data_IF_893864585108
#
_entry.id   IF_893864585108
#
_cell.length_a   1.000
_cell.length_b   1.000
_cell.length_c   1.000
_cell.angle_alpha   90.00
_cell.angle_beta   90.00
_cell.angle_gamma   90.00
#
_symmetry.space_group_name_H-M   'P 1'
#
loop_
_entity.id
_entity.type
_entity.pdbx_description
1 polymer ?
#
# COMPACT_ATOMS: atom_id res chain seq x y z
N UNK A 1 38.35 -23.41 22.06
CA UNK A 1 38.25 -24.53 21.68
C UNK A 1 37.15 -25.48 22.52
N UNK A 2 35.91 -25.21 22.41
CA UNK A 2 35.14 -25.65 23.46
C UNK A 2 33.96 -26.55 21.83
N UNK A 3 33.91 -27.58 22.00
CA UNK A 3 32.88 -28.07 20.99
C UNK A 3 31.67 -28.47 21.89
N UNK A 4 30.57 -28.38 21.31
CA UNK A 4 29.44 -28.71 21.57
C UNK A 4 28.48 -29.16 20.77
N UNK A 5 27.41 -30.17 20.57
CA UNK A 5 27.32 -30.87 19.79
C UNK A 5 26.04 -30.85 19.34
N UNK A 6 25.67 -31.44 18.37
CA UNK A 6 24.17 -31.58 17.56
C UNK A 6 23.21 -32.33 18.65
N UNK A 7 21.91 -31.85 18.44
CA UNK A 7 20.97 -33.07 18.73
C UNK A 7 20.18 -32.52 17.76
N UNK A 8 19.97 -33.64 17.06
CA UNK A 8 18.41 -33.94 16.31
C UNK A 8 17.23 -34.73 16.88
N UNK A 9 16.13 -34.19 17.38
CA UNK A 9 15.31 -35.05 17.34
C UNK A 9 14.14 -35.07 16.34
N UNK A 10 13.86 -36.09 15.85
CA UNK A 10 12.59 -36.64 15.16
C UNK A 10 11.63 -36.61 15.52
N UNK A 11 10.06 -36.71 15.52
CA UNK A 11 9.33 -37.11 15.39
C UNK A 11 8.08 -36.87 14.80
N UNK A 12 7.84 -37.52 13.61
CA UNK A 12 6.67 -38.14 13.42
C UNK A 12 5.30 -37.91 13.59
N UNK A 13 4.35 -37.99 13.01
CA UNK A 13 2.82 -38.69 12.85
C UNK A 13 1.79 -38.52 13.34
N UNK A 14 1.16 -37.84 13.63
CA UNK A 14 -0.61 -38.79 13.63
C UNK A 14 -1.68 -38.19 12.42
N UNK A 15 -1.96 -38.41 11.56
CA UNK A 15 -3.09 -38.39 10.89
C UNK A 15 -4.34 -39.11 11.16
N UNK A 16 -5.65 -37.92 11.80
CA UNK A 16 -6.86 -38.52 11.89
C UNK A 16 -7.59 -38.44 11.07
N UNK A 17 -8.14 -38.90 9.91
CA UNK A 17 -9.71 -39.02 9.21
C UNK A 17 -10.27 -39.80 10.10
N UNK A 18 -11.37 -38.69 10.10
CA UNK A 18 -12.73 -39.72 10.68
C UNK A 18 -13.65 -39.15 9.23
N UNK A 19 -14.01 -40.35 8.73
CA UNK A 19 -15.10 -40.34 8.16
C UNK A 19 -16.58 -41.09 8.65
N UNK A 20 -17.32 -41.12 7.91
CA UNK A 20 -18.70 -41.79 8.63
C UNK A 20 -19.82 -40.86 9.30
N UNK A 21 -21.12 -40.56 8.83
CA UNK A 21 -21.73 -41.62 7.57
C UNK A 21 -23.17 -40.71 7.99
N UNK A 22 -24.23 -41.01 6.58
CA UNK A 22 -25.09 -40.47 6.77
C UNK A 22 -26.59 -41.10 7.48
N UNK A 23 -27.65 -40.50 7.72
CA UNK A 23 -28.72 -40.55 7.22
C UNK A 23 -29.72 -39.76 7.76
N UNK A 24 -30.28 -39.28 6.82
CA UNK A 24 -32.26 -38.62 6.42
C UNK A 24 -33.01 -38.38 7.64
N UNK A 25 -34.19 -37.37 7.30
CA UNK A 25 -35.73 -37.83 7.95
C UNK A 25 -36.58 -37.34 8.77
N UNK A 26 -36.90 -36.02 8.64
CA UNK A 26 -38.54 -35.84 8.95
C UNK A 26 -38.71 -34.41 9.09
N UNK A 27 -39.17 -33.31 8.69
CA UNK A 27 -40.89 -33.38 8.34
C UNK A 27 -40.58 -31.68 8.73
N UNK A 28 -41.75 -31.22 7.96
CA UNK A 28 -42.16 -29.78 7.79
C UNK A 28 -42.84 -29.24 9.13
N UNK A 29 -41.62 -28.09 9.48
CA UNK A 29 -42.25 -27.54 10.46
C UNK A 29 -42.51 -26.11 10.38
N UNK A 30 -43.83 -25.91 10.14
CA UNK A 30 -44.54 -24.40 9.57
C UNK A 30 -44.84 -23.93 11.41
N UNK A 31 -44.59 -23.59 12.03
CA UNK A 31 -45.21 -22.50 13.33
C UNK A 31 -43.13 -21.71 14.14
N UNK A 32 -42.43 -21.97 13.14
CA UNK A 32 -40.95 -21.16 13.61
C UNK A 32 -40.55 -20.29 12.80
N UNK A 33 -40.98 -19.55 11.73
CA UNK A 33 -40.51 -18.71 10.73
C UNK A 33 -40.58 -17.03 11.37
N UNK A 34 -42.02 -16.87 12.56
CA UNK A 34 -42.46 -15.32 12.45
C UNK A 34 -41.30 -14.75 13.93
N UNK A 35 -40.93 -15.50 14.92
CA UNK A 35 -40.31 -15.26 15.96
C UNK A 35 -38.78 -15.14 15.34
N UNK A 36 -38.50 -15.84 14.92
CA UNK A 36 -37.09 -15.49 13.88
C UNK A 36 -36.50 -14.58 12.81
N UNK A 37 -37.81 -13.94 12.10
CA UNK A 37 -37.75 -13.00 11.37
C UNK A 37 -37.85 -11.22 12.22
N UNK A 38 -38.71 -11.43 13.39
CA UNK A 38 -38.51 -10.23 14.24
C UNK A 38 -37.03 -9.96 14.96
N UNK A 39 -36.29 -11.02 15.42
CA UNK A 39 -34.67 -10.91 15.65
C UNK A 39 -33.96 -10.33 14.29
N UNK A 40 -33.99 -11.01 12.63
CA UNK A 40 -33.46 -10.86 12.01
C UNK A 40 -33.79 -9.46 11.29
N UNK A 41 -35.12 -8.71 11.85
CA UNK A 41 -35.43 -7.40 11.29
C UNK A 41 -34.76 -6.19 12.56
N UNK A 42 -34.65 -6.67 13.19
CA UNK A 42 -34.17 -6.04 14.48
C UNK A 42 -32.43 -6.05 14.42
N UNK A 43 -32.21 -7.05 14.00
CA UNK A 43 -30.23 -6.75 13.37
C UNK A 43 -29.82 -6.34 11.95
N UNK A 44 -31.22 -6.45 11.41
CA UNK A 44 -31.11 -5.59 9.97
C UNK A 44 -31.38 -4.43 9.86
N UNK A 45 -31.98 -3.33 10.96
CA UNK A 45 -31.90 -2.60 11.32
C UNK A 45 -31.20 -1.47 12.21
N UNK A 46 -29.76 -2.96 12.37
CA UNK A 46 -28.60 -1.80 12.65
C UNK A 46 -28.20 -1.75 11.23
N UNK A 47 -28.44 -0.95 10.96
CA UNK A 47 -27.86 -0.52 9.20
C UNK A 47 -27.06 0.05 8.88
N UNK A 48 -25.95 -0.56 8.22
CA UNK A 48 -25.16 0.41 7.15
C UNK A 48 -24.38 1.57 8.05
N UNK A 49 -23.90 1.34 8.75
CA UNK A 49 -22.45 1.98 8.61
C UNK A 49 -21.44 0.24 8.07
N UNK A 50 -21.27 0.87 6.68
CA UNK A 50 -19.95 0.25 6.24
C UNK A 50 -18.97 0.72 6.60
N UNK A 51 -17.79 0.46 7.44
CA UNK A 51 -16.37 1.13 8.09
C UNK A 51 -16.11 2.11 6.68
N UNK A 52 -16.12 2.80 6.90
CA UNK A 52 -15.62 4.25 6.22
C UNK A 52 -14.44 4.23 5.49
N UNK A 53 -14.39 3.37 4.53
CA UNK A 53 -12.98 2.88 4.05
C UNK A 53 -12.24 4.27 3.85
N UNK A 54 -11.20 4.20 4.38
CA UNK A 54 -9.97 5.60 4.95
C UNK A 54 -9.81 5.84 3.05
N UNK A 55 -9.92 4.95 2.02
CA UNK A 55 -9.06 4.92 1.16
C UNK A 55 -10.62 6.07 0.14
N UNK A 56 -12.20 6.02 0.68
CA UNK A 56 -12.86 6.67 0.16
C UNK A 56 -12.65 8.20 1.04
N UNK A 57 -12.54 8.35 1.64
CA UNK A 57 -12.42 9.52 2.63
C UNK A 57 -10.91 10.75 1.76
N UNK A 58 -9.86 10.19 1.88
CA UNK A 58 -8.61 10.82 0.83
C UNK A 58 -9.00 11.22 -0.14
N UNK A 59 -9.88 10.48 -0.97
CA UNK A 59 -10.38 10.81 -2.19
C UNK A 59 -11.01 12.23 -1.94
N UNK A 60 -11.42 12.52 -1.04
CA UNK A 60 -12.67 13.84 -0.08
C UNK A 60 -11.81 15.08 -0.21
N UNK A 61 -10.40 14.77 0.20
CA UNK A 61 -9.71 15.90 1.12
C UNK A 61 -9.45 17.10 0.00
N UNK A 62 -9.51 17.96 0.22
CA UNK A 62 -8.99 19.03 -0.39
C UNK A 62 -7.36 18.74 -1.39
N UNK A 63 -6.82 19.44 -2.28
CA UNK A 63 -5.82 18.77 -2.91
C UNK A 63 -5.35 19.84 -4.16
N UNK A 64 -4.18 19.92 -3.82
CA UNK A 64 -3.46 21.36 -4.75
C UNK A 64 -3.83 20.60 -6.36
N UNK A 65 -4.00 21.82 -7.10
CA UNK A 65 -3.36 21.18 -9.07
C UNK A 65 -2.32 20.42 -8.99
N UNK A 66 -2.28 19.71 -9.93
CA UNK A 66 -1.06 18.40 -10.54
C UNK A 66 -0.05 18.70 -10.41
N UNK A 67 1.55 18.78 -10.02
CA UNK A 67 2.56 19.65 -9.37
C UNK A 67 3.35 19.62 -11.03
N UNK A 68 3.96 20.85 -10.91
CA UNK A 68 4.80 21.01 -12.28
C UNK A 68 5.66 20.09 -12.72
N UNK A 69 6.59 19.58 -11.65
CA UNK A 69 7.26 18.34 -11.22
C UNK A 69 7.22 17.52 -10.04
N UNK A 70 7.80 16.56 -10.49
CA UNK A 70 8.24 15.41 -9.17
C UNK A 70 9.01 15.78 -8.23
N UNK A 71 9.59 16.92 -8.02
CA UNK A 71 10.86 17.68 -6.88
C UNK A 71 9.58 18.47 -6.42
N UNK A 72 8.60 19.45 -7.17
CA UNK A 72 7.37 20.14 -6.49
C UNK A 72 6.46 19.22 -5.30
N UNK A 73 5.90 18.14 -6.21
CA UNK A 73 5.38 16.96 -5.38
C UNK A 73 5.98 16.46 -4.41
N UNK A 74 7.09 16.05 -4.40
CA UNK A 74 7.83 15.97 -2.93
C UNK A 74 8.06 16.21 -2.18
N UNK A 75 8.22 17.69 -2.37
CA UNK A 75 8.57 19.21 -1.17
C UNK A 75 6.91 18.84 -0.71
N UNK A 76 6.14 19.50 -1.35
CA UNK A 76 4.75 19.66 -0.42
C UNK A 76 4.16 18.57 -0.47
N UNK A 77 4.41 16.99 -0.47
CA UNK A 77 4.47 15.74 0.28
C UNK A 77 5.18 15.86 1.48
N UNK A 78 6.29 15.97 1.54
CA UNK A 78 6.84 16.27 3.27
C UNK A 78 6.41 17.08 3.47
N UNK A 79 5.90 18.47 3.17
CA UNK A 79 5.22 19.36 4.39
C UNK A 79 3.66 19.08 4.85
N UNK A 80 3.17 18.58 4.00
CA UNK A 80 1.39 18.04 4.17
C UNK A 80 1.76 16.47 5.25
N UNK A 81 2.60 15.42 4.72
CA UNK A 81 2.89 14.72 5.83
C UNK A 81 3.46 14.89 7.07
N UNK A 82 4.18 16.48 7.39
CA UNK A 82 4.42 16.45 8.48
C UNK A 82 3.84 17.10 9.44
N UNK A 83 2.64 18.08 9.02
CA UNK A 83 1.19 18.71 9.14
C UNK A 83 0.62 17.69 9.66
N UNK A 84 0.14 16.26 8.82
CA UNK A 84 -0.22 15.33 9.15
C UNK A 84 0.34 14.49 10.67
N UNK A 85 1.56 14.03 10.49
CA UNK A 85 2.33 13.56 11.43
C UNK A 85 2.18 14.18 12.87
N UNK A 86 2.32 15.39 13.07
CA UNK A 86 2.39 16.51 14.24
C UNK A 86 0.62 16.22 15.12
N UNK A 87 -0.12 16.59 13.57
CA UNK A 87 -1.91 16.51 14.21
C UNK A 87 -1.83 15.41 14.97
N UNK A 88 -1.52 14.25 14.34
CA UNK A 88 -1.50 12.64 14.76
C UNK A 88 -0.88 12.87 16.09
N UNK A 89 -0.05 12.56 16.34
CA UNK A 89 0.79 13.04 18.18
C UNK A 89 -0.01 13.84 18.52
N UNK A 90 -0.12 14.81 18.23
CA UNK A 90 -1.02 16.20 19.10
C UNK A 90 -2.49 15.51 19.90
N UNK A 91 -2.74 14.23 18.85
CA UNK A 91 -4.38 13.43 19.38
C UNK A 91 -3.91 12.52 20.24
N UNK A 92 -2.46 11.64 20.48
CA UNK A 92 -1.97 11.14 21.22
C UNK A 92 -1.64 9.68 20.47
N UNK A 93 -1.92 9.87 19.37
CA UNK A 93 -1.63 8.26 18.24
C UNK A 93 -0.38 8.44 17.98
N UNK A 94 0.89 7.32 18.30
CA UNK A 94 2.31 7.02 17.73
C UNK A 94 2.44 7.97 16.49
N UNK A 95 3.19 8.89 16.60
CA UNK A 95 3.70 9.70 14.99
C UNK A 95 3.98 9.00 13.96
N UNK A 96 2.87 9.31 12.98
CA UNK A 96 3.68 8.85 11.64
C UNK A 96 4.93 8.78 11.42
N UNK A 97 5.47 8.03 10.44
CA UNK A 97 6.82 8.56 10.06
C UNK A 97 6.84 8.16 8.12
N UNK A 98 7.75 9.61 7.88
CA UNK A 98 8.01 9.31 6.11
C UNK A 98 8.99 8.39 6.20
N UNK A 99 8.93 7.10 5.53
CA UNK A 99 9.61 6.34 4.86
C UNK A 99 10.08 7.01 3.49
N UNK A 100 11.71 6.39 3.46
CA UNK A 100 12.18 7.02 1.92
C UNK A 100 11.62 8.49 1.73
N UNK A 101 12.28 9.89 2.12
CA UNK A 101 11.46 10.55 2.22
C UNK A 101 12.48 11.35 1.07
N UNK A 102 11.98 12.33 0.51
CA UNK A 102 12.20 13.14 -0.51
C UNK A 102 12.03 11.99 -1.93
N UNK A 103 11.79 10.88 -2.49
CA UNK A 103 11.68 9.77 -3.20
C UNK A 103 10.58 9.89 -3.46
N UNK A 104 10.57 9.31 -5.03
CA UNK A 104 9.36 8.80 -5.45
C UNK A 104 8.53 7.81 -4.93
N UNK A 105 9.17 7.24 -4.08
CA UNK A 105 8.75 5.89 -2.65
C UNK A 105 8.43 6.64 -1.26
N UNK A 106 8.06 7.69 -1.29
CA UNK A 106 8.14 8.69 0.02
C UNK A 106 6.87 7.97 0.14
N UNK A 107 6.19 7.37 1.45
CA UNK A 107 5.03 6.94 2.35
C UNK A 107 5.19 7.34 3.83
N UNK A 108 4.02 7.64 4.09
CA UNK A 108 3.24 7.52 5.61
C UNK A 108 3.30 6.24 5.91
N UNK A 109 4.64 5.60 6.89
CA UNK A 109 4.07 4.67 7.75
C UNK A 109 3.52 4.67 9.03
N UNK A 110 2.45 4.29 9.48
CA UNK A 110 1.74 4.25 10.83
C UNK A 110 1.93 3.23 11.32
N UNK A 111 2.43 2.77 12.97
CA UNK A 111 2.22 2.05 13.62
C UNK A 111 0.57 1.16 13.91
N UNK A 112 0.70 -0.33 14.23
CA UNK A 112 -0.58 -0.95 13.89
C UNK A 112 -1.50 -0.34 15.12
N UNK A 113 -3.03 -0.13 14.63
CA UNK A 113 -3.80 0.80 15.43
C UNK A 113 -3.85 -0.55 16.77
N UNK A 114 -3.93 0.28 17.55
CA UNK A 114 -4.62 -0.53 19.04
C UNK A 114 -5.84 -1.46 18.99
N UNK A 115 -6.45 -2.38 19.48
CA UNK A 115 -7.01 -3.34 19.23
C UNK A 115 -8.43 -2.47 20.12
N UNK A 116 -9.52 -2.32 18.98
CA UNK A 116 -10.96 -1.45 20.09
C UNK A 116 -10.83 0.19 19.89
N UNK A 117 -9.73 0.72 18.95
CA UNK A 117 -9.41 2.28 19.04
C UNK A 117 -9.68 2.49 17.48
N UNK A 118 -10.25 1.65 16.70
CA UNK A 118 -10.00 1.58 14.90
C UNK A 118 -11.20 2.74 14.72
N UNK A 119 -11.77 2.91 15.30
CA UNK A 119 -13.40 4.09 15.24
C UNK A 119 -12.52 5.31 15.46
N UNK A 120 -11.78 5.36 16.74
CA UNK A 120 -11.34 7.02 17.30
C UNK A 120 -10.33 7.23 16.64
N UNK A 121 -9.59 6.49 16.32
CA UNK A 121 -8.23 6.84 15.00
C UNK A 121 -8.75 7.42 13.92
N UNK A 122 -10.02 6.76 13.78
CA UNK A 122 -10.31 7.05 12.05
C UNK A 122 -10.77 8.40 11.78
N UNK A 123 -11.41 8.87 12.82
CA UNK A 123 -12.12 10.01 13.48
C UNK A 123 -11.02 11.57 13.50
N UNK A 124 -9.93 10.92 14.16
CA UNK A 124 -8.82 11.55 13.98
C UNK A 124 -8.09 11.90 12.85
N UNK A 125 -7.87 10.77 12.03
CA UNK A 125 -7.40 10.80 11.10
C UNK A 125 -7.70 11.84 10.31
N UNK A 126 -9.38 11.62 9.69
CA UNK A 126 -9.88 12.12 8.88
C UNK A 126 -9.89 14.08 9.27
N UNK A 127 -9.92 14.28 10.92
CA UNK A 127 -9.39 15.52 11.33
C UNK A 127 -8.40 16.03 10.93
N UNK A 128 -7.05 15.51 11.41
CA UNK A 128 -5.33 14.98 11.10
C UNK A 128 -5.78 15.34 9.06
N UNK A 129 -5.95 15.14 8.40
CA UNK A 129 -6.02 14.81 6.75
C UNK A 129 -6.85 16.38 6.43
N UNK A 130 -7.96 16.66 7.06
CA UNK A 130 -8.15 18.07 6.60
C UNK A 130 -7.36 19.26 7.48
N UNK A 131 -6.48 18.92 8.14
CA UNK A 131 -5.82 20.06 9.07
C UNK A 131 -4.32 20.19 7.84
N UNK A 132 -4.12 18.88 7.37
CA UNK A 132 -2.76 18.99 6.79
C UNK A 132 -3.06 19.34 4.70
N UNK A 133 -4.53 19.59 4.71
CA UNK A 133 -5.23 20.03 3.73
C UNK A 133 -4.50 21.59 3.54
N UNK A 134 -4.18 21.88 2.14
CA UNK A 134 -4.43 20.94 0.82
C UNK A 134 -3.04 19.71 0.15
N UNK A 135 -3.31 18.44 0.11
CA UNK A 135 -2.54 17.29 -0.31
C UNK A 135 -2.35 17.86 -1.59
N UNK A 136 -0.84 17.58 -2.16
CA UNK A 136 -0.06 17.51 -3.51
C UNK A 136 -0.81 16.38 -4.10
N UNK A 137 -1.11 16.73 -5.28
CA UNK A 137 -1.51 15.51 -6.33
C UNK A 137 -0.36 15.36 -7.42
N UNK A 138 0.28 14.58 -8.01
CA UNK A 138 1.52 14.00 -8.58
C UNK A 138 1.19 14.95 -10.07
N UNK A 139 2.52 15.08 -10.71
CA UNK A 139 1.83 15.71 -11.90
C UNK A 139 1.15 15.18 -12.98
N UNK A 140 0.94 15.75 -13.77
CA UNK A 140 -0.20 15.60 -14.59
C UNK A 140 0.21 14.26 -15.74
N UNK A 141 0.21 13.14 -16.09
CA UNK A 141 0.50 11.98 -16.92
C UNK A 141 0.47 12.93 -18.35
N UNK A 142 0.52 13.91 -19.11
CA UNK A 142 1.08 14.01 -20.24
C UNK A 142 2.31 13.61 -20.44
N UNK A 143 1.67 13.57 -22.34
CA UNK A 143 2.95 13.15 -23.50
C UNK A 143 4.02 13.83 -23.38
N UNK A 144 4.45 14.97 -22.94
CA UNK A 144 5.58 16.07 -22.42
C UNK A 144 6.23 15.10 -21.15
N UNK A 145 5.34 15.10 -20.13
CA UNK A 145 6.18 14.76 -19.05
C UNK A 145 6.37 13.57 -18.82
N UNK A 146 5.52 12.34 -19.57
CA UNK A 146 5.90 11.28 -20.01
C UNK A 146 7.39 11.05 -20.79
N UNK A 147 7.68 11.93 -21.72
CA UNK A 147 8.70 11.86 -22.71
C UNK A 147 9.73 12.31 -21.95
N UNK A 148 9.56 13.32 -20.42
CA UNK A 148 11.03 13.46 -19.61
C UNK A 148 11.48 12.47 -18.27
N UNK A 149 10.31 11.68 -17.59
CA UNK A 149 10.08 10.74 -17.42
C UNK A 149 10.89 9.47 -17.83
N UNK A 150 10.43 9.09 -19.58
CA UNK A 150 11.30 8.11 -20.21
C UNK A 150 12.62 8.59 -20.35
N UNK A 151 13.51 9.65 -20.54
CA UNK A 151 14.80 10.28 -20.63
C UNK A 151 15.22 9.50 -19.41
N UNK A 152 14.51 10.05 -18.08
CA UNK A 152 15.40 9.83 -17.01
C UNK A 152 15.12 8.07 -16.66
N UNK A 153 14.43 7.42 -17.04
CA UNK A 153 14.16 6.07 -16.93
C UNK A 153 15.24 5.72 -17.48
N UNK A 154 16.01 5.85 -18.59
CA UNK A 154 17.13 5.79 -19.40
C UNK A 154 18.38 6.25 -18.99
N UNK A 155 18.63 6.98 -18.14
CA UNK A 155 19.55 7.47 -17.46
C UNK A 155 19.76 6.66 -15.71
N UNK A 156 18.59 6.57 -15.16
CA UNK A 156 19.00 4.93 -14.15
C UNK A 156 19.78 4.28 -15.05
N UNK A 157 18.42 3.26 -15.94
CA UNK A 157 19.37 1.97 -16.65
C UNK A 157 21.04 2.16 -16.83
N UNK A 158 21.44 3.35 -17.40
CA UNK A 158 22.86 3.57 -17.13
C UNK A 158 23.25 3.69 -16.05
N UNK A 159 22.92 4.01 -14.48
CA UNK A 159 23.34 4.13 -13.66
C UNK A 159 23.68 2.67 -13.48
N UNK A 160 22.22 1.98 -12.94
CA UNK A 160 21.97 0.31 -12.69
C UNK A 160 23.23 -0.47 -13.11
N UNK A 161 23.17 -0.22 -14.77
CA UNK A 161 24.67 -0.77 -15.00
C UNK A 161 25.86 -0.87 -14.71
N UNK A 162 26.35 0.49 -14.46
CA UNK A 162 27.91 1.23 -13.97
C UNK A 162 27.81 0.30 -12.74
N UNK A 163 26.92 0.26 -11.92
CA UNK A 163 26.61 -0.45 -10.58
C UNK A 163 26.63 -1.68 -10.93
N UNK A 164 27.00 -2.13 -11.86
CA UNK A 164 26.77 -3.71 -12.14
C UNK A 164 25.09 -4.54 -12.13
N UNK A 165 24.57 -3.75 -12.02
CA UNK A 165 23.56 -4.50 -12.04
C UNK A 165 22.89 -4.47 -13.39
N UNK A 166 21.84 -5.45 -13.70
CA UNK A 166 21.51 -6.04 -15.04
C UNK A 166 19.46 -5.49 -15.35
N UNK A 167 19.31 -4.87 -15.77
CA UNK A 167 17.95 -4.65 -15.95
C UNK A 167 17.31 -4.50 -17.60
N UNK A 168 16.64 -4.78 -17.85
CA UNK A 168 15.64 -5.12 -19.44
C UNK A 168 16.12 -4.16 -20.40
N UNK A 169 16.29 -3.76 -21.38
CA UNK A 169 15.81 -2.45 -22.40
C UNK A 169 14.73 -1.92 -22.09
N UNK A 170 14.60 -0.44 -21.99
CA UNK A 170 13.43 0.15 -22.21
C UNK A 170 12.49 -0.03 -23.54
N UNK A 171 10.91 -0.64 -23.45
CA UNK A 171 10.45 -0.33 -24.57
C UNK A 171 10.44 1.24 -25.30
N UNK A 172 10.04 1.41 -26.92
CA UNK A 172 10.63 2.64 -27.58
C UNK A 172 9.57 3.66 -26.88
N UNK A 173 10.01 4.70 -26.48
CA UNK A 173 9.87 6.39 -26.03
C UNK A 173 7.81 6.20 -26.46
N UNK A 174 7.61 5.79 -27.52
CA UNK A 174 6.19 6.06 -28.03
C UNK A 174 4.93 4.76 -27.65
N UNK A 175 5.96 3.90 -27.17
CA UNK A 175 5.03 2.54 -26.59
C UNK A 175 4.81 2.87 -25.34
N UNK A 176 6.12 2.93 -24.35
CA UNK A 176 6.15 3.53 -23.08
C UNK A 176 5.35 4.41 -22.62
N UNK A 177 5.34 5.84 -23.28
CA UNK A 177 4.22 7.04 -23.35
C UNK A 177 2.38 6.33 -23.22
N UNK A 178 2.15 5.29 -24.84
CA UNK A 178 0.89 4.75 -24.98
C UNK A 178 0.80 3.37 -23.66
N UNK A 179 1.63 2.65 -23.41
CA UNK A 179 1.11 2.20 -22.33
C UNK A 179 0.51 2.68 -20.99
N UNK A 180 1.38 3.53 -20.82
CA UNK A 180 1.43 4.74 -19.28
C UNK A 180 -0.33 5.28 -19.76
N UNK A 181 -0.08 6.38 -20.74
CA UNK A 181 -1.80 6.36 -20.89
C UNK A 181 -2.61 5.83 -21.03
N UNK A 182 -2.41 4.50 -21.55
CA UNK A 182 -3.85 3.29 -21.34
C UNK A 182 -3.62 2.73 -20.27
N UNK A 183 -3.21 3.12 -19.32
CA UNK A 183 -3.25 2.24 -17.97
C UNK A 183 -2.94 0.76 -18.53
N UNK A 184 -2.06 1.20 -18.53
CA UNK A 184 -1.14 -0.67 -19.37
C UNK A 184 -0.73 -1.25 -18.16
N UNK A 185 -0.08 -2.55 -18.44
CA UNK A 185 1.35 -3.04 -17.83
C UNK A 185 2.43 -2.15 -18.23
N UNK A 186 2.74 -1.30 -17.41
CA UNK A 186 3.99 -0.52 -17.51
C UNK A 186 5.51 -0.68 -17.57
N UNK A 187 6.55 -0.83 -18.11
CA UNK A 187 7.70 -1.18 -17.89
C UNK A 187 7.96 -0.14 -16.60
N UNK A 188 8.48 -1.20 -15.68
CA UNK A 188 8.67 -0.36 -14.22
C UNK A 188 10.58 -0.83 -13.82
N UNK A 189 11.22 0.24 -13.94
CA UNK A 189 13.10 -0.14 -13.40
C UNK A 189 12.61 -1.08 -12.31
N UNK A 190 11.77 -0.94 -11.57
CA UNK A 190 11.76 -1.49 -10.02
C UNK A 190 11.25 -3.16 -10.09
N UNK A 191 10.58 -3.30 -11.18
CA UNK A 191 9.90 -4.69 -11.22
C UNK A 191 10.99 -5.35 -12.20
N UNK A 192 12.09 -4.60 -13.44
CA UNK A 192 13.19 -5.45 -13.70
C UNK A 192 14.00 -5.36 -12.59
N UNK A 193 14.62 -4.73 -11.69
CA UNK A 193 15.39 -4.84 -10.82
C UNK A 193 15.21 -6.08 -9.78
N UNK A 194 13.77 -6.25 -9.47
CA UNK A 194 12.98 -7.58 -8.56
C UNK A 194 13.63 -8.39 -9.32
N UNK A 195 13.04 -8.93 -11.11
CA UNK A 195 13.52 -10.15 -11.39
C UNK A 195 14.47 -10.41 -11.30
N UNK A 196 15.78 -9.61 -11.52
CA UNK A 196 16.99 -9.82 -11.74
C UNK A 196 17.51 -10.27 -10.75
N UNK A 197 16.80 -10.49 -9.62
CA UNK A 197 18.08 -10.83 -8.49
C UNK A 197 19.03 -10.36 -8.18
N UNK A 198 19.44 -8.99 -8.39
CA UNK A 198 20.30 -8.01 -8.32
C UNK A 198 19.54 -7.40 -6.58
N UNK A 199 18.69 -7.55 -6.29
CA UNK A 199 17.45 -7.36 -5.13
C UNK A 199 17.27 -8.19 -4.50
N UNK A 200 17.79 -8.31 -3.03
CA UNK A 200 17.64 -9.55 -2.29
C UNK A 200 17.60 -8.75 -0.70
N UNK A 201 16.30 -7.59 -0.44
CA UNK A 201 15.91 -7.62 0.60
C UNK A 201 16.64 -6.25 0.85
N UNK A 202 16.22 -4.75 0.85
CA UNK A 202 16.44 -3.51 1.26
C UNK A 202 17.57 -3.15 0.55
N UNK A 203 17.53 -2.07 -0.02
CA UNK A 203 16.42 -0.97 -0.14
C UNK A 203 16.40 -0.40 -1.85
N UNK A 204 14.81 0.71 -1.47
CA UNK A 204 14.15 0.70 -2.87
C UNK A 204 15.30 2.24 -2.94
N UNK A 205 14.73 2.61 -1.94
CA UNK A 205 15.89 4.22 -1.35
C UNK A 205 17.05 3.77 -2.13
N UNK A 206 18.15 3.34 -1.56
CA UNK A 206 19.19 2.86 -1.51
C UNK A 206 19.73 2.70 -3.00
N UNK A 207 18.62 1.99 -3.73
CA UNK A 207 19.25 2.02 -5.66
C UNK A 207 18.57 3.40 -5.76
N UNK A 208 17.50 4.29 -5.56
CA UNK A 208 17.36 5.21 -5.67
C UNK A 208 18.04 6.31 -5.71
N UNK A 209 19.44 6.28 -3.89
CA UNK A 209 20.08 7.19 -3.70
C UNK A 209 21.22 7.09 -4.71
N UNK A 210 21.45 5.68 -5.13
CA UNK A 210 23.07 5.64 -6.08
C UNK A 210 22.22 6.05 -7.20
N UNK A 211 21.09 5.97 -7.90
CA UNK A 211 21.33 6.26 -9.16
C UNK A 211 19.60 7.09 -9.06
N UNK A 212 19.60 8.32 -9.32
CA UNK A 212 18.59 8.85 -8.80
C UNK A 212 17.50 9.11 -10.40
N UNK A 213 16.39 9.19 -10.42
CA UNK A 213 15.54 9.29 -11.25
C UNK A 213 14.33 10.21 -11.72
#
# INVERSE_FOLDING_TARGET
MLRMTRQRMCSFIAICSVLLSACSQHGPSEAKHDELAAFASQNAQSAASQPQDFSSYWAQVEHLPPASSNEEYQNSFMDAAQKYSDCMEERGWPRPVVDDPYTPFASIVEEATPLGQEAEKFEDEKACLDFSAPWPQSPELTREYLAEEYARLEDFRRCVAKEGGEISELPTREKYIEDVLAGGNVWSPMEELRKSGFWSGKQQGEIFHLCPW
#
